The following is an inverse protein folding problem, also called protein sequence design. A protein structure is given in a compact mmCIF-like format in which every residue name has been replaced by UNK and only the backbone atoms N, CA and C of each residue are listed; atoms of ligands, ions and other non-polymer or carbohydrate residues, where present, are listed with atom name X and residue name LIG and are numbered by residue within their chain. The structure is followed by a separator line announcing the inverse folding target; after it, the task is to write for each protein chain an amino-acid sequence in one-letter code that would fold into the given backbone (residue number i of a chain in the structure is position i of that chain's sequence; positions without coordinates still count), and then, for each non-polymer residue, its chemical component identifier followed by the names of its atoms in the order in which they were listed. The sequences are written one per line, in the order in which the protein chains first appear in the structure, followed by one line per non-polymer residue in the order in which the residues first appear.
data_IF_690383043876
#
_entry.id   IF_690383043876
#
_cell.length_a   1.000
_cell.length_b   1.000
_cell.length_c   1.000
_cell.angle_alpha   90.00
_cell.angle_beta   90.00
_cell.angle_gamma   90.00
#
_symmetry.space_group_name_H-M   'P 1'
#
loop_
_entity.id
_entity.type
_entity.pdbx_description
1 polymer ?
#
# COMPACT_ATOMS: atom_id res chain seq x y z
N UNK A 1 28.86 8.61 9.99
CA UNK A 1 27.33 7.84 9.87
C UNK A 1 27.68 7.04 8.72
N UNK A 2 27.71 6.09 8.99
CA UNK A 2 28.17 4.92 7.76
C UNK A 2 27.46 5.53 6.46
N UNK A 3 27.66 5.80 5.61
CA UNK A 3 26.92 5.71 4.43
C UNK A 3 26.41 4.26 4.24
N UNK A 4 25.21 4.43 3.80
CA UNK A 4 24.08 3.34 3.24
C UNK A 4 24.75 3.05 1.84
N UNK A 5 25.48 1.87 2.08
CA UNK A 5 26.22 1.50 1.03
C UNK A 5 25.49 0.88 -0.18
N UNK A 6 23.93 1.34 -0.38
CA UNK A 6 22.85 0.55 -0.87
C UNK A 6 21.64 1.29 -0.72
N UNK A 7 21.37 2.55 -1.21
CA UNK A 7 20.32 3.27 -0.49
C UNK A 7 18.84 2.93 -1.46
N UNK A 8 18.10 2.35 -0.97
CA UNK A 8 16.72 1.96 -1.06
C UNK A 8 15.12 3.04 -1.56
N UNK A 9 16.10 3.83 -2.47
CA UNK A 9 14.85 4.83 -2.51
C UNK A 9 14.07 5.56 -3.46
N UNK A 10 14.11 3.91 -3.78
CA UNK A 10 12.52 4.07 -4.94
C UNK A 10 11.41 2.88 -4.43
N UNK A 11 12.23 2.05 -3.52
CA UNK A 11 11.15 1.50 -2.60
C UNK A 11 10.55 2.31 -1.31
N UNK A 12 11.59 3.15 -0.63
CA UNK A 12 10.81 3.63 0.49
C UNK A 12 10.45 5.33 -0.62
N UNK A 13 10.06 5.74 -1.58
CA UNK A 13 9.62 6.99 -2.32
C UNK A 13 8.29 7.42 -1.79
N UNK A 14 7.88 8.16 -2.16
CA UNK A 14 6.39 8.33 -1.57
C UNK A 14 5.26 7.91 -2.57
N UNK A 15 4.19 6.55 -2.30
CA UNK A 15 3.16 6.29 -3.05
C UNK A 15 2.24 7.02 -3.74
N UNK A 16 2.50 6.80 -5.32
CA UNK A 16 1.77 7.76 -6.14
C UNK A 16 0.29 7.20 -6.26
N UNK A 17 -0.87 8.15 -6.55
CA UNK A 17 -2.12 8.33 -6.96
C UNK A 17 -2.07 6.75 -7.44
N UNK A 18 -1.56 6.41 -8.78
CA UNK A 18 -1.94 5.27 -9.28
C UNK A 18 -1.23 3.91 -8.70
N UNK A 19 -0.52 4.24 -7.74
CA UNK A 19 0.38 2.66 -7.25
C UNK A 19 -0.33 2.51 -5.60
N UNK A 20 -1.43 3.20 -5.54
CA UNK A 20 -2.55 2.85 -4.73
C UNK A 20 -3.86 2.63 -5.06
N UNK A 21 -4.64 1.71 -4.06
CA UNK A 21 -5.90 1.37 -3.91
C UNK A 21 -6.71 1.70 -3.06
N UNK A 22 -7.68 1.99 -3.34
CA UNK A 22 -8.73 2.68 -1.68
C UNK A 22 -9.34 1.53 -1.53
N UNK A 23 -10.02 0.51 -0.22
CA UNK A 23 -10.67 0.15 0.51
C UNK A 23 -11.42 0.60 1.40
N UNK A 24 -13.19 0.35 1.61
CA UNK A 24 -13.95 0.47 2.59
C UNK A 24 -13.39 -0.40 4.02
N UNK A 25 -12.59 0.15 4.93
CA UNK A 25 -12.29 -0.83 6.16
C UNK A 25 -13.42 -0.76 6.73
N UNK A 26 -14.55 0.12 7.03
CA UNK A 26 -15.59 0.06 8.10
C UNK A 26 -16.68 1.28 7.74
N UNK A 27 -17.97 0.54 7.90
CA UNK A 27 -19.22 2.04 7.91
C UNK A 27 -19.20 2.10 9.43
N UNK A 28 -19.39 3.75 9.75
CA UNK A 28 -19.43 4.22 10.75
C UNK A 28 -21.35 3.77 11.41
N UNK A 29 -21.41 4.18 12.40
CA UNK A 29 -22.83 4.14 13.00
C UNK A 29 -23.71 5.39 12.36
N UNK A 30 -23.24 6.58 11.70
CA UNK A 30 -23.88 7.80 11.18
C UNK A 30 -24.15 7.77 9.43
N UNK A 31 -23.54 6.39 9.09
CA UNK A 31 -23.25 5.98 7.70
C UNK A 31 -22.42 6.55 6.78
N UNK A 32 -21.23 7.32 7.51
CA UNK A 32 -19.68 7.68 6.74
C UNK A 32 -19.20 5.77 6.49
N UNK A 33 -18.48 6.03 5.53
CA UNK A 33 -17.47 5.31 5.37
C UNK A 33 -16.48 5.43 5.45
N UNK A 34 -15.86 4.54 6.32
CA UNK A 34 -13.67 4.81 6.66
C UNK A 34 -13.80 4.27 5.59
N UNK A 35 -12.77 4.78 4.99
CA UNK A 35 -11.79 4.30 3.71
C UNK A 35 -10.21 4.14 4.12
N UNK A 36 -9.49 3.45 3.39
CA UNK A 36 -8.01 3.35 3.99
C UNK A 36 -7.12 3.14 2.44
N UNK A 37 -5.71 3.45 2.22
CA UNK A 37 -5.20 3.10 1.25
C UNK A 37 -4.32 1.94 1.10
N UNK A 38 -4.19 1.21 0.43
CA UNK A 38 -3.37 0.20 0.27
C UNK A 38 -2.43 0.34 -0.96
N UNK A 39 -1.05 -0.54 -0.82
CA UNK A 39 -0.24 -0.60 -2.48
C UNK A 39 -0.95 -1.77 -3.18
N UNK A 40 -0.98 -1.66 -4.70
CA UNK A 40 -1.03 -2.99 -5.28
C UNK A 40 0.17 -3.97 -5.16
N UNK A 41 -0.07 -5.15 -5.59
CA UNK A 41 1.01 -6.14 -5.95
C UNK A 41 2.08 -5.68 -6.56
N UNK A 42 1.35 -5.00 -7.91
CA UNK A 42 1.55 -4.48 -8.81
C UNK A 42 2.94 -3.06 -8.59
N UNK A 43 2.53 -2.50 -7.97
CA UNK A 43 3.18 -1.37 -7.40
C UNK A 43 4.66 -2.04 -6.48
N UNK A 44 4.56 -3.16 -5.55
CA UNK A 44 5.90 -3.82 -5.33
C UNK A 44 6.37 -4.37 -6.30
N UNK A 45 6.09 -5.14 -7.24
CA UNK A 45 6.82 -5.65 -8.48
C UNK A 45 7.57 -4.63 -9.09
N UNK A 46 6.76 -3.66 -9.75
CA UNK A 46 7.59 -2.06 -10.37
C UNK A 46 8.76 -2.01 -9.54
N UNK A 47 8.55 -1.28 -8.54
CA UNK A 47 9.27 -0.56 -7.73
C UNK A 47 10.72 -1.80 -7.24
N UNK A 48 10.26 -2.92 -7.07
CA UNK A 48 11.44 -4.11 -6.81
C UNK A 48 12.22 -4.06 -8.22
N UNK A 49 11.51 -4.13 -9.17
CA UNK A 49 12.32 -4.07 -10.67
C UNK A 49 13.38 -2.71 -11.03
N UNK A 50 12.89 -1.68 -10.47
CA UNK A 50 13.54 -0.60 -10.30
C UNK A 50 14.40 -0.54 -9.88
N UNK A 51 14.25 -0.78 -8.91
CA UNK A 51 15.42 -0.52 -7.38
C UNK A 51 16.74 -1.66 -7.55
N UNK A 52 16.00 -2.96 -8.33
CA UNK A 52 17.26 -4.26 -8.60
C UNK A 52 17.34 -4.62 -9.59
N UNK A 53 16.54 -4.06 -10.58
CA UNK A 53 16.59 -4.97 -11.95
C UNK A 53 15.61 -6.22 -11.49
N UNK A 54 15.19 -6.56 -12.77
CA UNK A 54 14.45 -7.64 -12.59
C UNK A 54 14.79 -9.09 -12.18
N UNK A 55 15.93 -9.27 -12.62
CA UNK A 55 16.66 -10.39 -11.83
C UNK A 55 17.66 -10.17 -10.57
N UNK A 56 17.58 -8.85 -9.90
CA UNK A 56 17.74 -8.38 -8.79
C UNK A 56 17.36 -8.88 -7.80
N UNK A 57 15.91 -9.14 -7.63
CA UNK A 57 15.42 -9.81 -6.74
C UNK A 57 14.09 -11.29 -6.89
N UNK A 58 14.13 -11.79 -5.80
CA UNK A 58 12.61 -12.61 -6.14
C UNK A 58 12.03 -12.84 -5.19
N UNK A 59 10.97 -13.68 -5.02
CA UNK A 59 9.88 -13.71 -4.16
C UNK A 59 9.36 -15.34 -4.29
N UNK A 60 9.45 -16.04 -3.14
CA UNK A 60 8.98 -17.64 -3.26
C UNK A 60 7.46 -17.13 -1.95
N UNK A 61 6.31 -17.87 -1.82
CA UNK A 61 5.09 -18.60 -1.58
C UNK A 61 5.17 -19.95 -0.82
N UNK A 62 4.98 -19.89 0.32
CA UNK A 62 5.11 -20.93 0.62
C UNK A 62 3.67 -21.08 1.74
N UNK A 63 2.99 -22.05 1.03
CA UNK A 63 1.28 -22.25 1.81
C UNK A 63 1.50 -22.98 3.38
N UNK A 64 0.80 -22.71 4.02
CA UNK A 64 0.76 -22.66 5.39
C UNK A 64 -1.03 -22.61 5.92
N UNK A 65 -1.29 -23.88 6.98
CA UNK A 65 -2.12 -23.69 7.88
C UNK A 65 -3.53 -23.58 6.75
N UNK A 66 -3.64 -21.81 7.80
CA UNK A 66 -5.34 -20.86 6.81
C UNK A 66 -4.74 -20.02 6.02
N UNK A 67 -3.04 -19.97 5.63
CA UNK A 67 -2.47 -18.31 4.86
C UNK A 67 -1.44 -19.08 4.26
N UNK A 68 -0.49 -17.83 3.95
CA UNK A 68 0.92 -18.05 3.12
C UNK A 68 1.99 -17.00 3.90
N UNK A 69 2.91 -17.81 3.79
CA UNK A 69 4.03 -16.70 3.90
C UNK A 69 4.59 -16.47 2.58
N UNK A 70 5.03 -15.22 2.28
CA UNK A 70 5.73 -14.22 1.58
C UNK A 70 7.14 -14.64 1.50
N UNK A 71 8.52 -14.79 1.76
CA UNK A 71 9.85 -14.79 1.50
C UNK A 71 10.10 -13.66 0.11
N UNK A 72 10.87 -12.35 0.93
CA UNK A 72 11.55 -11.86 -0.63
C UNK A 72 12.86 -11.49 -0.24
N UNK A 73 13.57 -12.29 -1.57
CA UNK A 73 15.16 -11.97 -1.45
C UNK A 73 15.67 -11.00 -2.55
N UNK A 74 16.42 -9.86 -1.64
CA UNK A 74 17.13 -8.98 -3.04
C UNK A 74 18.56 -9.28 -2.57
N UNK A 75 19.19 -9.15 -4.00
CA UNK A 75 20.78 -9.31 -4.07
C UNK A 75 21.22 -8.24 -4.71
N UNK A 76 22.13 -7.60 -3.13
CA UNK A 76 22.92 -6.23 -3.35
C UNK A 76 23.93 -6.19 -4.97
N UNK A 77 24.57 -5.02 -5.26
CA UNK A 77 25.12 -4.97 -6.13
C UNK A 77 26.69 -5.48 -6.06
N UNK A 78 27.19 -6.01 -4.77
CA UNK A 78 28.68 -6.53 -4.04
C UNK A 78 28.24 -8.41 -3.73
N UNK A 79 26.61 -8.37 -4.41
CA UNK A 79 26.54 -10.13 -4.44
C UNK A 79 26.42 -10.54 -2.77
N UNK A 80 25.39 -9.51 -1.72
CA UNK A 80 25.06 -9.71 -0.93
C UNK A 80 23.89 -10.25 -1.01
N UNK A 81 23.05 -10.89 -0.09
CA UNK A 81 21.59 -12.07 -0.43
C UNK A 81 20.95 -11.39 1.19
N UNK A 82 19.86 -10.35 1.17
CA UNK A 82 19.11 -10.06 2.03
C UNK A 82 17.47 -10.65 1.69
N UNK A 83 17.49 -11.51 2.81
CA UNK A 83 16.06 -11.91 2.80
C UNK A 83 14.80 -11.30 4.17
N UNK A 84 13.77 -10.96 3.51
CA UNK A 84 12.71 -11.09 4.83
C UNK A 84 11.13 -11.79 4.28
N UNK A 85 10.79 -12.10 5.69
CA UNK A 85 9.37 -12.71 5.36
C UNK A 85 8.02 -12.33 5.95
N UNK A 86 7.29 -11.77 5.22
CA UNK A 86 5.67 -12.06 6.52
C UNK A 86 4.80 -13.20 5.45
N UNK A 87 3.04 -13.14 6.51
CA UNK A 87 2.07 -13.71 5.56
C UNK A 87 1.01 -13.03 6.01
N UNK A 88 0.34 -13.90 5.38
CA UNK A 88 -1.41 -13.48 5.34
C UNK A 88 -2.05 -14.55 5.17
N UNK A 89 -3.26 -14.21 6.49
CA UNK A 89 -4.02 -15.33 5.88
C UNK A 89 -4.85 -15.20 5.01
N UNK A 90 -5.67 -16.52 4.63
CA UNK A 90 -6.55 -16.38 3.60
C UNK A 90 -7.83 -15.10 3.40
N UNK A 91 -8.07 -14.43 2.36
CA UNK A 91 -8.99 -13.67 2.37
C UNK A 91 -10.22 -13.57 2.37
N UNK A 92 -11.60 -13.08 2.54
CA UNK A 92 -12.72 -14.12 2.76
C UNK A 92 -13.07 -14.08 0.99
N UNK A 93 -13.40 -12.76 0.18
CA UNK A 93 -13.17 -13.16 -1.52
C UNK A 93 -11.60 -13.11 -2.43
N UNK A 94 -11.38 -14.08 -2.72
CA UNK A 94 -10.67 -14.65 -3.93
C UNK A 94 -9.44 -15.40 -2.58
N UNK A 95 -9.85 -16.19 -1.67
CA UNK A 95 -9.14 -16.67 -0.54
C UNK A 95 -7.57 -17.15 -0.82
N UNK A 96 -7.33 -17.67 -1.80
CA UNK A 96 -5.89 -18.22 -2.44
C UNK A 96 -4.84 -17.08 -2.92
N UNK A 97 -5.80 -16.28 -3.86
CA UNK A 97 -5.04 -15.26 -4.50
C UNK A 97 -4.68 -13.89 -3.78
N UNK A 98 -5.98 -13.41 -3.19
CA UNK A 98 -5.90 -12.83 -1.96
C UNK A 98 -4.67 -12.82 -0.96
N UNK A 99 -5.19 -13.69 -0.14
CA UNK A 99 -3.85 -14.29 0.80
C UNK A 99 -2.52 -14.21 0.28
N UNK A 100 -1.88 -14.62 -1.03
CA UNK A 100 -0.99 -14.52 -1.20
C UNK A 100 -0.71 -13.18 -1.63
N UNK A 101 -0.98 -12.37 -2.23
CA UNK A 101 -0.85 -11.23 -2.67
C UNK A 101 -0.63 -10.12 -1.32
N UNK A 102 -1.32 -10.01 -0.73
CA UNK A 102 -1.38 -9.74 0.84
C UNK A 102 -0.23 -9.96 1.51
N UNK A 103 0.40 -11.46 1.80
CA UNK A 103 1.63 -11.77 2.24
C UNK A 103 2.77 -10.75 1.39
N UNK A 104 2.93 -10.97 0.25
CA UNK A 104 4.03 -10.39 -0.63
C UNK A 104 3.52 -9.08 -0.23
N UNK A 105 2.62 -8.25 -0.21
CA UNK A 105 3.01 -6.75 0.24
C UNK A 105 3.06 -6.32 1.51
N UNK A 106 2.86 -7.16 2.47
CA UNK A 106 2.88 -6.98 3.90
C UNK A 106 4.81 -7.62 3.87
N UNK A 107 5.21 -8.41 3.18
CA UNK A 107 6.88 -8.54 3.30
C UNK A 107 7.88 -7.52 2.30
N UNK A 108 6.89 -6.92 1.58
CA UNK A 108 7.37 -5.81 1.01
C UNK A 108 7.71 -4.32 1.52
N UNK A 109 6.63 -4.37 2.91
CA UNK A 109 6.64 -3.44 3.77
C UNK A 109 7.90 -3.31 5.06
N UNK A 110 8.13 -4.28 5.19
CA UNK A 110 9.89 -4.73 5.66
C UNK A 110 11.24 -4.14 4.90
N UNK A 111 10.46 -4.24 3.75
CA UNK A 111 11.73 -3.11 3.03
C UNK A 111 11.30 -1.50 2.38
N UNK A 112 10.30 -1.07 3.12
CA UNK A 112 9.77 0.12 3.08
C UNK A 112 8.95 0.31 2.48
N UNK A 113 8.46 -0.13 1.41
CA UNK A 113 7.46 -0.19 0.33
C UNK A 113 6.11 0.16 1.27
N UNK A 114 5.42 1.30 0.73
CA UNK A 114 4.06 1.59 1.47
C UNK A 114 3.97 2.08 2.90
N UNK A 115 5.10 1.87 3.62
CA UNK A 115 5.07 2.62 4.97
C UNK A 115 4.44 3.90 5.42
N UNK A 116 4.83 4.93 4.56
CA UNK A 116 4.19 6.34 4.36
C UNK A 116 3.01 6.40 4.35
N UNK A 117 1.94 5.10 3.94
CA UNK A 117 0.42 5.08 3.88
C UNK A 117 -0.09 4.96 5.70
N UNK A 118 0.67 4.23 6.38
CA UNK A 118 0.35 4.23 7.62
C UNK A 118 0.23 5.52 8.50
N UNK A 119 0.91 6.55 7.80
CA UNK A 119 0.81 8.33 8.07
C UNK A 119 0.00 9.22 7.56
N UNK A 120 -1.08 8.10 6.87
CA UNK A 120 -2.22 9.26 6.02
C UNK A 120 -3.18 9.51 7.32
N UNK A 121 -3.68 10.71 6.53
CA UNK A 121 -5.17 11.03 7.52
C UNK A 121 -6.32 9.96 7.28
N UNK A 122 -6.88 9.65 8.56
CA UNK A 122 -8.22 8.89 8.45
C UNK A 122 -8.93 9.53 7.52
N UNK A 123 -9.71 8.71 6.59
CA UNK A 123 -10.25 9.39 5.74
C UNK A 123 -11.87 9.00 5.65
N UNK A 124 -13.24 10.16 5.79
CA UNK A 124 -14.22 9.67 5.97
C UNK A 124 -14.93 10.02 4.55
N UNK A 125 -15.83 9.21 4.39
CA UNK A 125 -16.44 9.43 2.93
C UNK A 125 -18.17 9.73 3.05
N UNK A 126 -18.64 10.69 2.83
CA UNK A 126 -19.95 10.99 4.15
C UNK A 126 -21.13 10.91 2.12
N UNK A 127 -21.38 9.58 1.84
CA UNK A 127 -22.09 9.13 0.94
C UNK A 127 -23.37 8.12 1.75
N UNK A 128 -24.41 7.94 0.79
CA UNK A 128 -25.77 6.96 1.00
C UNK A 128 -25.07 5.35 0.43
N UNK A 129 -23.99 5.13 -0.24
CA UNK A 129 -23.19 4.02 -1.10
C UNK A 129 -22.85 3.46 0.05
N UNK A 130 -22.62 1.91 -0.50
CA UNK A 130 -22.11 1.22 0.67
C UNK A 130 -20.07 0.88 -0.07
N UNK A 131 -20.11 1.78 -1.26
CA UNK A 131 -18.87 1.57 -1.76
C UNK A 131 -18.12 2.70 -2.02
N UNK A 132 -16.91 2.93 -2.37
CA UNK A 132 -16.25 4.23 -2.92
C UNK A 132 -16.67 4.89 -3.89
N UNK A 133 -17.82 5.85 -3.78
CA UNK A 133 -18.44 6.35 -5.12
C UNK A 133 -16.90 7.20 -6.55
N UNK A 134 -17.00 7.41 -7.44
CA UNK A 134 -16.42 7.65 -8.01
C UNK A 134 -15.52 8.83 -8.25
N UNK A 135 -16.59 10.01 -7.59
CA UNK A 135 -16.08 10.95 -7.62
C UNK A 135 -15.36 11.37 -6.00
N UNK A 136 -15.54 10.72 -5.24
CA UNK A 136 -14.42 10.48 -4.20
C UNK A 136 -13.08 9.97 -4.60
N UNK A 137 -12.52 9.31 -5.81
CA UNK A 137 -11.58 8.41 -5.83
C UNK A 137 -10.98 9.61 -6.43
N UNK A 138 -11.61 10.23 -7.03
CA UNK A 138 -10.92 12.03 -7.63
C UNK A 138 -10.10 12.84 -6.38
N UNK A 139 -10.81 13.15 -5.58
CA UNK A 139 -10.61 14.10 -3.83
C UNK A 139 -9.64 12.54 -3.33
N UNK A 140 -9.70 11.46 -3.30
CA UNK A 140 -8.59 11.00 -2.63
C UNK A 140 -7.50 10.89 -3.45
N UNK A 141 -7.00 10.90 -5.13
CA UNK A 141 -6.05 11.41 -5.51
C UNK A 141 -4.96 12.84 -5.17
N UNK A 142 -6.16 13.14 -5.36
CA UNK A 142 -5.79 14.83 -5.12
C UNK A 142 -5.25 14.93 -3.42
N UNK A 143 -5.86 14.27 -2.86
CA UNK A 143 -5.13 14.24 -1.10
C UNK A 143 -3.56 13.58 -1.13
N UNK A 144 -3.67 12.68 -2.23
CA UNK A 144 -2.47 11.81 -2.25
C UNK A 144 -1.38 12.82 -2.84
N UNK A 145 -1.89 13.14 -3.88
CA UNK A 145 -0.91 14.73 -4.44
C UNK A 145 -0.75 15.42 -3.14
N UNK A 146 -1.16 16.21 -2.23
CA UNK A 146 -1.04 17.15 -1.70
C UNK A 146 -0.17 16.38 -0.31
N UNK A 147 -0.53 15.38 -0.15
CA UNK A 147 0.68 14.36 1.40
C UNK A 147 1.96 14.72 0.38
N UNK A 148 1.83 14.27 -0.84
CA UNK A 148 3.38 13.82 -1.31
C UNK A 148 3.90 14.88 -1.39
N UNK A 149 3.46 16.13 -2.10
CA UNK A 149 4.33 17.71 -1.93
C UNK A 149 4.34 18.24 -1.03
N UNK A 150 3.98 17.83 0.04
CA UNK A 150 3.93 18.64 1.84
C UNK A 150 3.04 19.67 1.41
N UNK A 151 2.13 20.21 0.83
CA UNK A 151 1.11 20.97 0.63
C UNK A 151 -0.17 20.42 1.38
N UNK A 152 -0.14 19.35 2.45
CA UNK A 152 -1.74 18.98 3.21
C UNK A 152 -1.53 19.39 4.10
N UNK A 153 -1.94 20.54 4.47
CA UNK A 153 -2.53 21.38 6.24
C UNK A 153 -3.56 20.35 6.75
N UNK A 154 -4.25 19.53 6.65
CA UNK A 154 -5.05 19.01 7.09
C UNK A 154 -5.04 18.38 8.34
N UNK A 155 -5.46 18.01 9.61
CA UNK A 155 -5.36 17.31 10.48
C UNK A 155 -5.50 15.22 10.02
N UNK A 156 -5.30 14.77 11.52
CA UNK A 156 -5.58 13.58 10.90
C UNK A 156 -6.39 13.22 10.43
N UNK A 157 -7.74 13.74 10.50
CA UNK A 157 -9.13 13.67 9.82
C UNK A 157 -9.14 14.41 8.59
N UNK A 158 -9.91 13.82 7.76
CA UNK A 158 -10.06 14.06 6.39
C UNK A 158 -11.85 13.58 5.84
N UNK A 159 -12.66 14.51 5.84
CA UNK A 159 -13.96 13.69 5.77
C UNK A 159 -14.24 14.41 4.15
N UNK A 160 -14.56 13.54 3.55
CA UNK A 160 -14.82 14.23 1.45
C UNK A 160 -16.22 14.13 1.39
N UNK A 161 -16.90 14.92 0.45
CA UNK A 161 -18.19 15.17 -0.05
C UNK A 161 -17.96 15.47 -0.95
N UNK A 162 -19.43 14.97 -1.44
CA UNK A 162 -19.85 15.36 -3.57
C UNK A 162 -19.61 16.46 -3.09
N UNK A 163 -19.28 17.28 -4.18
CA UNK A 163 -19.42 18.57 -4.76
C UNK A 163 -20.50 19.20 -4.98
N UNK A 164 -20.84 18.56 -5.91
CA UNK A 164 -22.74 18.76 -6.26
C UNK A 164 -23.56 18.51 -5.97
N UNK A 165 -24.05 18.68 -4.66
CA UNK A 165 -25.38 19.29 -3.43
C UNK A 165 -25.11 20.52 -3.61
N UNK A 166 -25.83 21.08 -4.26
CA UNK A 166 -26.04 22.48 -3.99
C UNK A 166 -27.50 22.33 -4.29
#
# INVERSE_FOLDING_TARGET
MDDIKYPIDILTAPIQPDEIEWRVQQQTKTGKLIVVPYITNRCVMERFDRQFGWHGWQNDITEIGDGFLCRITVTMPDGTRLTKTDGASRTDIEPVKGGISDAMKRCAVQFGVGRNLYSYPRVFVETPDKYIPDWASQQLDALVKKINDGTYKGGEFVTLKESYRK
#
